data_IF_608578518417
#
_entry.id   IF_608578518417
#
_cell.length_a   1.000
_cell.length_b   1.000
_cell.length_c   1.000
_cell.angle_alpha   90.00
_cell.angle_beta   90.00
_cell.angle_gamma   90.00
#
_symmetry.space_group_name_H-M   'P 1'
#
loop_
_entity.id
_entity.type
_entity.pdbx_description
1 polymer ?
#
# COMPACT_ATOMS: atom_id res chain seq x y z
N UNK A 1 -42.00 8.30 -26.39
CA UNK A 1 -41.06 7.88 -25.46
C UNK A 1 -42.27 8.49 -23.99
N UNK A 2 -42.69 7.53 -23.62
CA UNK A 2 -44.05 7.39 -22.57
C UNK A 2 -43.27 7.98 -21.19
N UNK A 3 -43.80 9.31 -20.20
CA UNK A 3 -43.12 9.38 -18.92
C UNK A 3 -43.00 8.69 -18.01
N UNK A 4 -43.22 6.94 -17.94
CA UNK A 4 -43.35 5.69 -17.94
C UNK A 4 -41.52 5.90 -18.22
N UNK A 5 -41.33 5.44 -19.25
CA UNK A 5 -39.93 5.12 -19.85
C UNK A 5 -38.73 5.85 -19.14
N UNK A 6 -39.32 6.99 -18.84
CA UNK A 6 -38.07 7.93 -18.35
C UNK A 6 -37.52 7.97 -17.09
N UNK A 7 -39.04 7.34 -15.89
CA UNK A 7 -38.97 7.48 -14.70
C UNK A 7 -37.87 6.72 -14.50
N UNK A 8 -38.21 5.19 -15.30
CA UNK A 8 -37.35 4.03 -15.14
C UNK A 8 -36.05 3.94 -15.72
N UNK A 9 -35.56 4.97 -16.92
CA UNK A 9 -34.51 5.05 -17.43
C UNK A 9 -33.75 5.77 -16.15
N UNK A 10 -34.26 7.09 -15.37
CA UNK A 10 -33.32 7.22 -14.82
C UNK A 10 -33.53 6.65 -13.14
N UNK A 11 -34.14 5.75 -12.88
CA UNK A 11 -33.90 5.31 -11.65
C UNK A 11 -32.51 3.90 -12.25
N UNK A 12 -32.79 3.04 -13.37
CA UNK A 12 -31.60 2.23 -13.70
C UNK A 12 -30.29 3.50 -13.88
N UNK A 13 -29.93 4.54 -13.97
CA UNK A 13 -28.94 4.98 -14.48
C UNK A 13 -28.18 5.77 -12.52
N UNK A 14 -29.56 5.88 -11.98
CA UNK A 14 -28.77 5.76 -10.44
C UNK A 14 -28.76 4.68 -9.86
N UNK A 15 -28.61 3.62 -9.92
CA UNK A 15 -28.74 2.27 -9.65
C UNK A 15 -27.52 2.02 -9.97
N UNK A 16 -27.16 2.50 -11.18
CA UNK A 16 -25.43 1.94 -11.75
C UNK A 16 -24.46 2.83 -11.28
N UNK A 17 -24.83 3.99 -10.88
CA UNK A 17 -24.03 5.16 -10.75
C UNK A 17 -23.06 4.64 -8.90
N UNK A 18 -23.87 3.63 -8.33
CA UNK A 18 -24.09 3.51 -6.73
C UNK A 18 -23.05 2.34 -6.84
N UNK A 19 -22.33 1.76 -7.07
CA UNK A 19 -21.26 0.58 -6.84
C UNK A 19 -20.43 0.27 -7.96
N UNK A 20 -19.42 1.36 -8.05
CA UNK A 20 -18.13 1.48 -8.42
C UNK A 20 -17.24 2.03 -7.09
N UNK A 21 -17.25 1.49 -5.80
CA UNK A 21 -16.60 2.25 -4.91
C UNK A 21 -15.30 2.07 -5.73
N UNK A 22 -14.83 3.23 -5.15
CA UNK A 22 -13.31 3.56 -5.68
C UNK A 22 -12.18 2.35 -5.11
N UNK A 23 -11.75 1.72 -5.93
CA UNK A 23 -10.75 0.79 -5.22
C UNK A 23 -9.88 1.17 -4.16
N UNK A 24 -10.03 0.72 -3.36
CA UNK A 24 -9.03 0.71 -1.79
C UNK A 24 -7.53 0.70 -2.30
N UNK A 25 -6.69 1.43 -1.88
CA UNK A 25 -5.60 0.89 -1.89
C UNK A 25 -4.91 0.81 -0.49
N UNK A 26 -4.25 -0.29 0.17
CA UNK A 26 -3.43 -0.53 1.80
C UNK A 26 -1.98 0.04 1.34
N UNK A 27 -1.66 0.92 1.91
CA UNK A 27 0.14 1.34 1.88
C UNK A 27 0.44 1.09 3.29
N UNK A 28 1.30 0.01 3.26
CA UNK A 28 2.04 -0.97 3.80
C UNK A 28 3.27 -0.31 4.69
N UNK A 29 3.89 0.21 5.72
CA UNK A 29 5.43 0.08 5.91
C UNK A 29 5.65 -0.15 7.28
N UNK A 30 6.59 -1.16 7.01
CA UNK A 30 7.06 -1.90 8.26
C UNK A 30 8.90 -1.21 8.54
N UNK A 31 9.50 -0.71 9.47
CA UNK A 31 10.62 -1.03 10.05
C UNK A 31 10.96 -2.92 9.97
N UNK A 32 12.39 -2.89 9.36
CA UNK A 32 13.05 -4.43 9.25
C UNK A 32 14.25 -4.55 10.38
N UNK A 33 14.67 -3.38 10.58
CA UNK A 33 16.07 -3.42 11.39
C UNK A 33 15.57 -3.14 12.51
N UNK A 34 16.07 -3.77 13.95
CA UNK A 34 15.95 -3.42 15.27
C UNK A 34 16.44 -2.41 15.27
N UNK A 35 15.81 -1.61 16.74
CA UNK A 35 16.44 -0.16 17.20
C UNK A 35 17.90 -0.77 17.24
N UNK A 36 18.78 0.26 17.40
CA UNK A 36 20.16 0.33 17.68
C UNK A 36 20.17 1.67 18.88
N UNK A 37 21.14 1.30 20.00
CA UNK A 37 20.51 3.01 21.33
C UNK A 37 21.15 3.76 20.14
N UNK A 38 22.47 4.03 19.43
CA UNK A 38 22.64 4.95 18.63
C UNK A 38 22.58 5.37 17.19
N UNK A 39 21.22 4.35 16.48
CA UNK A 39 21.48 4.00 15.14
C UNK A 39 20.39 5.11 15.16
N UNK A 40 19.89 5.18 13.61
CA UNK A 40 18.56 5.57 13.18
C UNK A 40 17.52 5.30 13.43
N UNK A 41 16.30 5.94 13.93
CA UNK A 41 14.96 5.30 14.19
C UNK A 41 14.67 5.23 12.57
N UNK A 42 14.59 3.78 12.90
CA UNK A 42 13.85 3.09 11.50
C UNK A 42 12.39 3.04 11.53
N UNK A 43 11.58 3.42 12.76
CA UNK A 43 10.45 3.31 12.84
C UNK A 43 9.87 4.05 12.30
N UNK A 44 10.71 5.79 12.69
CA UNK A 44 10.23 7.04 11.71
C UNK A 44 10.69 7.43 10.47
N UNK A 45 11.98 6.82 10.36
CA UNK A 45 12.16 6.69 8.73
C UNK A 45 11.23 6.17 7.86
N UNK A 46 10.96 4.99 7.77
CA UNK A 46 9.48 3.98 7.03
C UNK A 46 8.40 4.78 7.57
N UNK A 47 7.88 5.45 8.49
CA UNK A 47 6.43 6.22 8.61
C UNK A 47 6.60 7.19 7.80
N UNK A 48 7.72 8.03 7.84
CA UNK A 48 7.82 9.32 6.65
C UNK A 48 7.86 9.10 5.42
N UNK A 49 8.63 7.95 5.22
CA UNK A 49 8.70 7.21 3.57
C UNK A 49 7.16 7.12 3.13
N UNK A 50 6.23 5.84 3.99
CA UNK A 50 5.34 6.04 4.16
C UNK A 50 3.64 6.57 3.83
N UNK A 51 4.42 7.89 4.87
CA UNK A 51 3.04 9.05 5.07
C UNK A 51 3.68 9.67 3.46
N UNK A 52 4.24 10.01 2.46
CA UNK A 52 5.19 10.42 1.38
C UNK A 52 4.29 9.56 0.12
N UNK A 53 4.30 8.23 0.14
CA UNK A 53 3.82 7.33 -0.59
C UNK A 53 2.43 8.13 -0.56
N UNK A 54 2.34 7.44 0.57
CA UNK A 54 -0.02 7.96 0.43
C UNK A 54 -0.43 9.27 0.09
N UNK A 55 0.78 10.30 0.89
CA UNK A 55 0.11 11.45 0.33
C UNK A 55 -0.06 11.95 -1.28
N UNK A 56 0.87 11.22 -1.83
CA UNK A 56 1.05 11.27 -2.89
C UNK A 56 0.15 10.65 -4.29
N UNK A 57 -0.28 9.74 -3.67
CA UNK A 57 -1.69 8.77 -4.10
C UNK A 57 -2.78 9.52 -3.89
N UNK A 58 -3.13 10.08 -2.37
CA UNK A 58 -4.22 11.07 -2.52
C UNK A 58 -4.44 11.49 -3.06
N UNK A 59 -3.47 12.36 -3.48
CA UNK A 59 -3.22 14.00 -3.91
C UNK A 59 -3.81 13.50 -5.18
N UNK A 60 -3.58 12.65 -5.81
CA UNK A 60 -3.83 11.85 -7.19
C UNK A 60 -5.19 11.54 -7.06
N UNK A 61 -6.37 11.63 -6.18
CA UNK A 61 -7.45 11.07 -6.33
C UNK A 61 -7.71 9.56 -5.77
N UNK A 62 -6.47 9.02 -5.41
CA UNK A 62 -6.76 7.42 -5.14
C UNK A 62 -7.16 7.39 -4.10
N UNK A 63 -7.98 6.84 -3.44
CA UNK A 63 -8.60 5.86 -1.97
C UNK A 63 -7.63 5.08 -1.34
N UNK A 64 -6.78 5.95 -0.35
CA UNK A 64 -5.71 5.17 0.09
C UNK A 64 -5.64 5.08 1.55
N UNK A 65 -5.32 4.17 2.66
CA UNK A 65 -5.48 3.95 4.06
C UNK A 65 -3.67 3.31 4.20
N UNK A 66 -3.31 4.40 4.31
CA UNK A 66 -1.74 4.24 5.25
C UNK A 66 -1.85 3.46 7.02
N UNK A 67 -0.61 2.39 6.53
CA UNK A 67 -0.78 1.33 7.97
C UNK A 67 0.64 1.21 7.86
N UNK A 68 1.12 1.09 9.31
CA UNK A 68 2.62 0.77 9.57
C UNK A 68 3.13 0.02 10.89
N UNK A 69 4.08 -0.72 10.82
CA UNK A 69 4.50 -1.84 11.86
C UNK A 69 5.78 -1.36 12.58
N UNK A 70 5.63 -1.58 13.53
CA UNK A 70 7.02 -1.20 13.93
C UNK A 70 8.14 -2.21 14.02
N UNK A 71 9.47 -1.96 13.65
CA UNK A 71 10.32 -3.27 13.88
C UNK A 71 10.35 -4.09 14.84
N UNK A 72 9.72 -3.67 15.81
CA UNK A 72 10.05 -4.31 17.15
C UNK A 72 8.44 -5.72 17.42
N UNK A 73 8.43 -5.86 16.16
CA UNK A 73 7.01 -6.70 16.44
C UNK A 73 7.38 -7.69 16.51
N UNK A 74 6.84 -8.95 17.48
CA UNK A 74 7.07 -9.98 18.30
C UNK A 74 6.62 -11.41 17.25
N UNK A 75 5.48 -10.86 16.40
CA UNK A 75 5.22 -11.93 15.01
C UNK A 75 4.90 -11.51 13.81
N UNK A 76 5.82 -11.69 13.24
CA UNK A 76 5.19 -11.12 11.54
C UNK A 76 4.28 -11.77 11.16
N UNK A 77 4.05 -13.57 11.62
CA UNK A 77 2.85 -14.03 10.80
C UNK A 77 1.15 -13.45 11.65
N UNK A 78 1.58 -13.00 12.60
CA UNK A 78 0.12 -12.33 13.12
C UNK A 78 -0.15 -10.98 12.43
N UNK A 79 0.90 -10.32 12.56
CA UNK A 79 0.97 -9.04 11.85
C UNK A 79 0.10 -9.19 10.29
N UNK A 80 0.85 -10.01 9.64
CA UNK A 80 0.54 -10.30 8.04
C UNK A 80 -1.01 -10.70 7.80
N UNK A 81 -1.80 -11.66 9.09
CA UNK A 81 -2.63 -12.05 9.21
C UNK A 81 -3.67 -10.55 9.50
N UNK A 82 -3.48 -9.91 10.16
CA UNK A 82 -4.06 -8.22 10.88
C UNK A 82 -4.14 -7.64 9.78
N UNK A 83 -2.59 -7.48 8.95
CA UNK A 83 -2.89 -6.74 7.93
C UNK A 83 -3.88 -7.38 7.25
N UNK A 84 -4.28 -8.22 6.28
CA UNK A 84 -5.20 -9.00 5.24
C UNK A 84 -6.20 -8.64 5.66
N UNK A 85 -7.00 -8.91 6.98
CA UNK A 85 -8.24 -8.86 7.88
C UNK A 85 -8.42 -7.33 8.03
N UNK A 86 -7.54 -6.81 7.93
CA UNK A 86 -7.66 -4.89 8.11
C UNK A 86 -7.88 -4.54 6.36
N UNK A 87 -7.32 -4.84 5.41
CA UNK A 87 -7.15 -4.68 4.31
C UNK A 87 -8.77 -4.98 3.26
N UNK A 88 -9.38 -6.53 3.84
CA UNK A 88 -10.74 -7.23 3.91
C UNK A 88 -11.78 -6.54 4.30
N UNK A 89 -11.26 -6.03 5.59
CA UNK A 89 -12.54 -4.97 6.32
C UNK A 89 -12.75 -3.78 5.83
N UNK A 90 -11.61 -3.30 5.05
CA UNK A 90 -11.63 -1.96 4.25
C UNK A 90 -12.16 -1.82 2.84
N UNK A 91 -12.18 -3.28 1.98
CA UNK A 91 -12.66 -3.51 0.66
C UNK A 91 -11.45 -2.85 0.13
N UNK A 92 -10.08 -3.35 0.30
CA UNK A 92 -9.00 -2.70 -0.37
C UNK A 92 -8.95 -3.74 -1.40
N UNK A 93 -8.28 -3.64 -2.35
CA UNK A 93 -7.59 -4.58 -3.47
C UNK A 93 -6.58 -4.30 -3.89
N UNK A 94 -5.99 -3.61 -3.77
CA UNK A 94 -4.65 -3.04 -3.89
C UNK A 94 -3.88 -2.69 -2.45
N UNK A 95 -2.45 -3.79 -2.47
CA UNK A 95 -1.24 -3.40 -1.04
C UNK A 95 -0.26 -2.61 -2.03
N UNK A 96 0.37 -1.97 -1.79
CA UNK A 96 1.39 -0.85 -1.81
C UNK A 96 2.31 -1.01 -0.59
N UNK A 97 3.43 -2.27 -0.60
CA UNK A 97 4.94 -2.35 0.66
C UNK A 97 5.50 -1.30 0.60
N UNK A 98 6.00 -0.56 1.42
CA UNK A 98 7.15 0.60 1.35
C UNK A 98 8.03 0.07 2.31
N UNK A 99 9.38 -0.11 2.44
CA UNK A 99 10.18 -0.25 3.12
C UNK A 99 11.56 0.42 2.83
N UNK A 100 12.16 0.96 3.85
CA UNK A 100 13.35 1.90 4.18
C UNK A 100 14.04 0.87 5.03
N UNK A 101 15.02 0.09 4.94
CA UNK A 101 15.99 -0.58 6.19
C UNK A 101 17.67 -0.68 5.25
N UNK A 102 17.89 -0.99 6.44
CA UNK A 102 19.49 -1.50 5.47
C UNK A 102 19.99 -2.92 5.89
N UNK A 103 20.28 -3.69 4.62
CA UNK A 103 20.59 -5.23 4.15
C UNK A 103 21.74 -5.78 4.91
N UNK A 104 21.63 -7.25 4.65
CA UNK A 104 23.04 -7.52 5.18
C UNK A 104 24.66 -7.10 4.68
N UNK A 105 24.60 -6.26 3.59
CA UNK A 105 25.94 -6.07 2.94
C UNK A 105 25.94 -4.08 3.39
N UNK A 106 25.20 -3.99 4.04
CA UNK A 106 25.29 -2.40 4.69
C UNK A 106 24.95 -1.70 3.43
N UNK A 107 23.86 -2.50 2.40
CA UNK A 107 23.21 -0.97 1.75
C UNK A 107 21.96 -0.64 2.02
N UNK A 108 22.11 0.63 2.17
CA UNK A 108 20.56 1.65 2.18
C UNK A 108 19.30 1.01 1.01
N UNK A 109 18.49 0.39 1.43
CA UNK A 109 17.66 0.04 0.20
C UNK A 109 16.29 1.21 0.87
N UNK A 110 15.93 1.63 -0.70
CA UNK A 110 14.32 1.87 -0.27
C UNK A 110 13.84 1.64 -1.15
N UNK A 111 12.21 0.46 -1.08
CA UNK A 111 11.78 -0.20 -1.78
C UNK A 111 10.33 0.20 -1.09
N UNK A 112 9.55 0.00 -2.56
CA UNK A 112 8.53 0.43 -3.16
C UNK A 112 7.59 -0.70 -3.86
N UNK A 113 6.83 -1.74 -3.86
CA UNK A 113 5.96 -3.09 -4.83
C UNK A 113 4.58 -2.66 -4.01
N UNK A 114 4.10 -2.80 -5.62
CA UNK A 114 2.47 -3.07 -5.61
C UNK A 114 2.06 -4.02 -5.80
N UNK A 115 1.33 -4.47 -5.23
CA UNK A 115 0.12 -6.68 -5.20
C UNK A 115 -1.23 -5.79 -5.55
N UNK A 116 -1.82 -7.00 -6.41
CA UNK A 116 -3.14 -7.10 -6.36
C UNK A 116 -3.62 -8.19 -5.12
N UNK A 117 -4.48 -7.74 -3.95
CA UNK A 117 -5.37 -8.64 -3.19
C UNK A 117 -5.69 -9.06 -3.88
N UNK A 118 -6.17 -10.71 -3.81
CA UNK A 118 -6.81 -11.37 -4.60
C UNK A 118 -7.79 -12.45 -3.05
N UNK A 119 -8.86 -12.54 -3.29
CA UNK A 119 -9.82 -13.64 -2.83
C UNK A 119 -8.81 -14.75 -2.57
N UNK A 120 -8.59 -15.67 -1.28
CA UNK A 120 -8.44 -16.87 -0.96
C UNK A 120 -9.57 -17.73 -1.13
N UNK A 121 -9.78 -18.63 -1.72
CA UNK A 121 -10.86 -19.72 -2.07
C UNK A 121 -10.85 -21.07 -1.00
N UNK A 122 -11.84 -20.84 0.20
CA UNK A 122 -12.06 -21.94 0.58
C UNK A 122 -12.93 -23.31 0.30
N UNK A 123 -13.33 -24.05 1.01
CA UNK A 123 -13.71 -25.48 0.70
C UNK A 123 -15.42 -25.03 0.06
N UNK A 124 -15.80 -26.04 -1.24
CA UNK A 124 -16.47 -25.46 -1.92
C UNK A 124 -16.90 -23.85 -2.66
N UNK A 125 -15.91 -23.26 -2.80
CA UNK A 125 -15.50 -22.73 -3.40
C UNK A 125 -15.87 -20.72 -2.92
N UNK A 126 -16.19 -20.95 -1.42
CA UNK A 126 -16.42 -19.46 -0.74
C UNK A 126 -15.12 -18.81 -0.75
N UNK A 127 -15.28 -17.50 -0.56
CA UNK A 127 -14.43 -16.58 -0.20
C UNK A 127 -13.65 -16.64 1.27
N UNK A 128 -12.74 -16.42 1.45
CA UNK A 128 -12.25 -17.00 2.82
C UNK A 128 -10.97 -16.22 3.29
N UNK A 129 -11.40 -14.91 3.12
CA UNK A 129 -10.23 -13.58 3.34
C UNK A 129 -9.55 -13.19 2.05
N UNK A 130 -8.13 -12.87 2.07
CA UNK A 130 -7.54 -12.24 0.70
C UNK A 130 -6.02 -13.00 1.15
N UNK A 131 -5.75 -12.69 -0.07
CA UNK A 131 -4.13 -13.06 0.26
C UNK A 131 -3.11 -12.37 -0.50
N UNK A 132 -2.17 -12.22 -0.43
CA UNK A 132 -1.15 -11.50 -1.68
C UNK A 132 -0.68 -12.09 -2.72
N UNK A 133 -0.78 -11.47 -4.36
CA UNK A 133 -0.73 -12.07 -5.30
C UNK A 133 0.96 -11.77 -5.85
N UNK A 134 1.29 -11.92 -7.10
CA UNK A 134 2.18 -11.16 -7.30
C UNK A 134 2.52 -9.56 -7.44
N UNK A 135 4.00 -9.44 -7.50
CA UNK A 135 3.94 -7.86 -7.70
C UNK A 135 3.82 -7.69 -9.26
N UNK A 136 2.83 -6.32 -9.14
CA UNK A 136 2.23 -5.63 -10.34
C UNK A 136 3.74 -4.62 -10.69
N UNK A 137 4.26 -3.96 -9.62
CA UNK A 137 4.90 -2.87 -10.04
C UNK A 137 6.23 -2.99 -8.82
N UNK A 138 7.27 -3.02 -9.26
CA UNK A 138 8.54 -2.74 -7.87
C UNK A 138 9.55 -1.41 -8.49
N UNK A 139 9.59 -0.90 -7.34
CA UNK A 139 11.12 0.42 -7.70
C UNK A 139 11.29 0.15 -6.28
N UNK A 140 13.04 0.05 -6.78
CA UNK A 140 13.98 0.31 -5.65
C UNK A 140 14.96 0.48 -5.69
N UNK A 141 15.49 1.53 -4.70
CA UNK A 141 17.18 2.54 -4.60
C UNK A 141 17.97 1.55 -3.59
N UNK A 142 19.02 1.34 -4.20
CA UNK A 142 20.04 0.79 -3.22
C UNK A 142 21.05 1.90 -3.52
N UNK A 143 21.56 2.38 -2.12
CA UNK A 143 22.45 3.41 -1.84
C UNK A 143 23.26 2.66 -1.06
N UNK A 144 24.60 3.63 -0.61
CA UNK A 144 25.45 3.41 0.38
C UNK A 144 24.94 3.69 1.73
N UNK A 145 25.29 2.92 2.80
CA UNK A 145 24.67 3.76 4.10
C UNK A 145 25.34 5.05 4.40
N UNK A 146 26.32 5.30 4.24
CA UNK A 146 26.57 7.02 4.00
C UNK A 146 25.70 7.97 3.96
N UNK A 147 24.81 7.55 2.77
CA UNK A 147 23.85 8.16 1.95
C UNK A 147 22.74 8.60 3.47
N UNK A 148 22.57 8.09 4.37
CA UNK A 148 21.29 7.75 5.29
C UNK A 148 21.18 9.43 6.24
N UNK A 149 22.51 9.69 5.95
CA UNK A 149 23.05 10.94 6.62
C UNK A 149 22.19 12.63 6.24
N UNK A 150 22.16 12.32 4.45
CA UNK A 150 21.68 13.06 3.57
C UNK A 150 19.99 12.62 3.26
N UNK A 151 18.91 11.67 3.77
CA UNK A 151 18.09 10.71 2.90
C UNK A 151 17.33 11.56 3.41
N UNK A 152 16.09 11.89 2.72
CA UNK A 152 15.39 12.63 2.75
C UNK A 152 14.22 11.69 2.42
N UNK A 153 13.51 11.06 3.59
CA UNK A 153 12.72 10.11 3.41
C UNK A 153 11.26 10.39 2.07
N UNK A 154 10.70 11.40 2.65
CA UNK A 154 9.73 12.10 1.53
C UNK A 154 9.83 12.67 0.62
N UNK A 155 11.07 13.04 0.10
CA UNK A 155 11.17 13.30 -1.27
C UNK A 155 11.22 12.16 -2.15
N UNK A 156 11.85 11.12 -1.46
CA UNK A 156 12.53 9.84 -2.18
C UNK A 156 10.78 8.69 -2.29
N UNK A 157 10.29 9.06 -1.21
CA UNK A 157 8.66 8.72 -1.23
C UNK A 157 7.60 9.16 -2.01
N UNK A 158 7.76 10.23 -2.31
CA UNK A 158 7.09 10.97 -3.03
C UNK A 158 7.25 10.68 -4.91
N UNK A 159 8.84 10.62 -5.02
CA UNK A 159 9.25 10.44 -6.40
C UNK A 159 8.88 9.02 -6.67
N UNK A 160 9.26 8.00 -5.84
CA UNK A 160 8.90 6.44 -6.37
C UNK A 160 7.04 6.51 -6.15
N UNK A 161 6.77 6.93 -5.69
CA UNK A 161 5.38 6.70 -5.97
C UNK A 161 4.84 7.47 -7.77
N UNK A 162 5.35 8.53 -7.65
CA UNK A 162 5.44 9.32 -8.84
C UNK A 162 5.29 8.46 -9.76
N UNK A 163 6.81 7.69 -9.91
CA UNK A 163 7.23 6.81 -10.70
C UNK A 163 6.08 5.57 -11.06
N UNK A 164 5.30 5.17 -9.68
CA UNK A 164 4.08 4.08 -9.87
C UNK A 164 3.37 5.02 -10.23
N UNK A 165 2.86 6.42 -10.26
CA UNK A 165 1.69 6.46 -11.12
C UNK A 165 1.84 7.00 -12.36
N UNK A 166 2.93 6.95 -12.99
CA UNK A 166 3.58 6.89 -14.45
C UNK A 166 3.04 5.86 -15.43
N UNK A 167 2.99 4.58 -14.36
CA UNK A 167 3.08 3.32 -14.83
C UNK A 167 1.11 2.27 -14.68
N UNK A 168 0.97 2.93 -13.55
CA UNK A 168 -0.33 2.58 -13.30
C UNK A 168 -1.77 3.36 -14.10
N UNK A 169 -2.33 2.51 -15.15
CA UNK A 169 -3.21 3.31 -15.82
C UNK A 169 -4.59 3.72 -15.35
N UNK A 170 -4.79 3.48 -14.18
CA UNK A 170 -6.24 2.98 -13.46
C UNK A 170 -6.94 4.96 -13.27
#
# INVERSE_FOLDING_TARGET
MRPRELIAAVALALAAAAAQAEPCTLVFGQGRNPPLKDGPDWDDLNQRFNAAVTNTLDVEGRRVIPMTASAVQADPAAAGVALLEQADNLHCNTLIETALFVDQNDTLVLRLRVYPLLPTLGDGGVINGLRIGAPLFVTQRDLALAALVRLKPDLVGQQMAAEYLQHDRR
#
